data_IF_598394592998
#
_entry.id   IF_598394592998
#
_cell.length_a   1.000
_cell.length_b   1.000
_cell.length_c   1.000
_cell.angle_alpha   90.00
_cell.angle_beta   90.00
_cell.angle_gamma   90.00
#
_symmetry.space_group_name_H-M   'P 1'
#
loop_
_entity.id
_entity.type
_entity.pdbx_description
1 polymer ?
#
# COMPACT_ATOMS: atom_id res chain seq x y z
N UNK A 1 -24.95 22.57 -21.76
CA UNK A 1 -24.80 21.27 -21.99
C UNK A 1 -23.53 20.37 -22.04
N UNK A 2 -23.02 20.58 -23.25
CA UNK A 2 -21.82 19.78 -23.62
C UNK A 2 -20.23 19.83 -22.57
N UNK A 3 -19.89 21.06 -22.21
CA UNK A 3 -18.86 21.21 -21.47
C UNK A 3 -19.37 20.17 -20.31
N UNK A 4 -20.85 20.28 -19.37
CA UNK A 4 -20.89 19.76 -18.38
C UNK A 4 -20.96 18.55 -17.73
N UNK A 5 -21.52 17.76 -19.46
CA UNK A 5 -21.51 16.01 -19.59
C UNK A 5 -19.94 16.00 -19.93
N UNK A 6 -19.18 16.22 -20.25
CA UNK A 6 -17.50 15.87 -20.39
C UNK A 6 -16.73 15.82 -19.19
N UNK A 7 -17.50 16.77 -18.68
CA UNK A 7 -16.90 17.15 -17.25
C UNK A 7 -17.01 16.01 -16.07
N UNK A 8 -18.51 15.58 -16.12
CA UNK A 8 -19.17 14.12 -15.11
C UNK A 8 -18.42 13.05 -15.79
N UNK A 9 -17.80 13.08 -16.61
CA UNK A 9 -17.54 11.82 -17.81
C UNK A 9 -15.87 11.68 -16.99
N UNK A 10 -14.97 13.00 -17.02
CA UNK A 10 -13.45 13.26 -16.27
C UNK A 10 -13.55 12.58 -14.41
N UNK A 11 -14.76 13.23 -13.71
CA UNK A 11 -14.56 13.04 -12.38
C UNK A 11 -15.06 11.26 -12.29
N UNK A 12 -16.21 11.18 -12.75
CA UNK A 12 -16.44 9.56 -12.83
C UNK A 12 -15.34 8.85 -12.72
N UNK A 13 -14.55 8.76 -14.22
CA UNK A 13 -13.37 7.96 -14.20
C UNK A 13 -12.67 8.23 -13.52
N UNK A 14 -12.13 9.45 -12.42
CA UNK A 14 -10.97 9.57 -11.52
C UNK A 14 -11.57 8.69 -10.31
N UNK A 15 -13.03 8.93 -10.04
CA UNK A 15 -13.35 8.32 -8.85
C UNK A 15 -13.63 6.83 -9.08
N UNK A 16 -14.02 6.60 -9.69
CA UNK A 16 -13.75 4.71 -10.58
C UNK A 16 -12.34 4.04 -10.18
N UNK A 17 -11.60 4.76 -10.97
CA UNK A 17 -10.08 4.47 -10.61
C UNK A 17 -9.44 4.63 -9.23
N UNK A 18 -9.79 5.39 -8.19
CA UNK A 18 -9.85 5.67 -7.26
C UNK A 18 -10.21 4.63 -6.33
N UNK A 19 -11.32 4.27 -6.85
CA UNK A 19 -12.11 2.67 -6.32
C UNK A 19 -11.77 1.88 -6.52
N UNK A 20 -11.34 1.51 -7.83
CA UNK A 20 -10.65 0.15 -8.14
C UNK A 20 -9.30 -0.13 -7.62
N UNK A 21 -8.44 1.23 -7.21
CA UNK A 21 -7.27 1.23 -6.66
C UNK A 21 -7.03 0.56 -5.54
N UNK A 22 -7.95 1.63 -4.57
CA UNK A 22 -8.40 1.18 -3.45
C UNK A 22 -8.50 -0.09 -3.15
N UNK A 23 -9.38 -0.96 -3.98
CA UNK A 23 -9.71 -2.71 -3.58
C UNK A 23 -8.83 -3.22 -3.74
N UNK A 24 -7.54 -2.65 -5.47
CA UNK A 24 -6.59 -3.73 -5.28
C UNK A 24 -5.43 -3.28 -4.24
N UNK A 25 -5.31 -2.11 -3.65
CA UNK A 25 -4.19 -1.93 -3.12
C UNK A 25 -4.87 -2.58 -1.24
N UNK A 26 -5.91 -3.09 -1.31
CA UNK A 26 -6.52 -3.61 0.22
C UNK A 26 -6.13 -5.06 -0.19
N UNK A 27 -6.43 -5.62 -1.31
CA UNK A 27 -5.88 -6.73 -1.37
C UNK A 27 -4.25 -7.12 -1.51
N UNK A 28 -3.42 -6.18 -1.61
CA UNK A 28 -1.99 -6.40 -1.69
C UNK A 28 -1.94 -5.91 0.00
N UNK A 29 -2.30 -4.80 0.41
CA UNK A 29 -2.18 -5.19 2.02
C UNK A 29 -2.43 -6.83 3.25
N UNK A 30 -3.22 -7.22 2.48
CA UNK A 30 -4.03 -8.64 3.46
C UNK A 30 -2.79 -9.40 2.62
N UNK A 31 -2.21 -9.59 1.50
CA UNK A 31 -1.12 -10.46 0.96
C UNK A 31 0.11 -10.11 1.71
N UNK A 32 0.39 -8.97 1.84
CA UNK A 32 1.75 -8.75 2.65
C UNK A 32 1.46 -8.58 4.17
N UNK A 33 0.53 -8.91 4.57
CA UNK A 33 0.21 -9.10 5.77
C UNK A 33 0.30 -10.95 6.21
N UNK A 34 -0.09 -10.94 5.30
CA UNK A 34 -0.34 -12.70 5.42
C UNK A 34 1.13 -13.24 4.67
N UNK A 35 2.27 -12.96 4.27
CA UNK A 35 3.07 -13.20 3.89
C UNK A 35 4.04 -13.00 5.29
N UNK A 36 3.96 -11.63 5.59
CA UNK A 36 5.06 -11.48 7.05
C UNK A 36 4.32 -12.01 8.05
N UNK A 37 3.37 -12.65 8.53
CA UNK A 37 3.13 -13.34 8.96
C UNK A 37 3.51 -14.76 9.00
N UNK A 38 3.02 -15.15 7.74
CA UNK A 38 3.80 -16.87 7.41
C UNK A 38 5.66 -16.46 7.36
N UNK A 39 6.36 -15.58 7.52
CA UNK A 39 7.48 -15.29 7.84
C UNK A 39 7.61 -15.30 8.85
N UNK A 40 6.91 -14.87 10.50
CA UNK A 40 7.50 -14.78 11.44
C UNK A 40 7.13 -15.99 11.96
N UNK A 41 6.08 -16.79 11.85
CA UNK A 41 6.35 -18.23 12.03
C UNK A 41 6.74 -19.14 11.82
N UNK A 42 7.07 -19.18 10.53
CA UNK A 42 8.21 -20.05 9.94
C UNK A 42 9.86 -19.87 10.91
N UNK A 43 10.35 -20.85 10.85
CA UNK A 43 11.80 -20.72 11.41
C UNK A 43 13.12 -20.70 10.30
N UNK A 44 12.70 -21.27 9.08
CA UNK A 44 12.98 -21.43 7.73
C UNK A 44 13.11 -20.11 6.83
N UNK A 45 13.10 -19.29 7.32
CA UNK A 45 13.06 -17.65 6.32
C UNK A 45 13.51 -17.83 5.51
N UNK A 46 15.39 -18.54 5.27
CA UNK A 46 16.05 -18.83 4.21
C UNK A 46 15.77 -19.66 3.08
N UNK A 47 14.63 -20.25 3.34
CA UNK A 47 14.40 -21.02 1.68
C UNK A 47 13.97 -19.63 0.57
N UNK A 48 14.47 -20.40 -0.41
CA UNK A 48 14.38 -19.09 -1.34
C UNK A 48 13.14 -18.90 -1.91
N UNK A 49 12.22 -19.80 -2.20
CA UNK A 49 10.88 -19.63 -2.80
C UNK A 49 10.37 -18.22 -1.36
N UNK A 50 10.63 -18.21 -0.47
CA UNK A 50 9.65 -17.54 0.36
C UNK A 50 10.55 -15.60 0.46
N UNK A 51 11.71 -15.75 0.25
CA UNK A 51 12.52 -14.44 -0.18
C UNK A 51 12.05 -13.45 -1.58
N UNK A 52 11.79 -14.73 -2.50
CA UNK A 52 10.85 -13.96 -3.55
C UNK A 52 9.53 -13.30 -3.38
N UNK A 53 8.91 -14.56 -2.69
CA UNK A 53 7.51 -13.74 -2.66
C UNK A 53 7.17 -12.82 -2.07
N UNK A 54 7.98 -12.65 -0.58
CA UNK A 54 8.33 -11.33 0.17
C UNK A 54 8.27 -10.27 -0.68
N UNK A 55 9.39 -10.47 -1.56
CA UNK A 55 9.78 -9.35 -1.87
C UNK A 55 9.17 -8.71 -3.45
N UNK A 56 8.20 -9.65 -4.23
CA UNK A 56 7.29 -9.73 -4.85
C UNK A 56 5.88 -8.86 -3.83
N UNK A 57 6.01 -9.72 -3.43
CA UNK A 57 4.80 -8.93 -2.25
C UNK A 57 4.95 -7.24 -2.27
N UNK A 58 5.70 -6.93 -1.45
CA UNK A 58 6.36 -5.60 -1.21
C UNK A 58 6.18 -4.46 -2.30
N UNK A 59 6.73 -5.19 -4.08
CA UNK A 59 6.81 -4.38 -4.90
C UNK A 59 5.43 -4.08 -5.46
N UNK A 60 4.60 -5.44 -5.01
CA UNK A 60 3.14 -4.81 -5.24
C UNK A 60 2.54 -3.78 -4.53
N UNK A 61 2.82 -4.01 -3.15
CA UNK A 61 2.12 -3.24 -2.48
C UNK A 61 3.09 -1.51 -2.58
N UNK A 62 3.72 -1.40 -2.45
CA UNK A 62 4.46 -0.06 -2.76
C UNK A 62 4.23 0.18 -4.19
N UNK A 63 3.53 -0.38 -4.81
CA UNK A 63 3.44 0.10 -6.58
C UNK A 63 1.85 0.51 -5.99
N UNK A 64 1.65 -0.24 -5.76
CA UNK A 64 -0.23 0.33 -5.34
C UNK A 64 -0.46 1.08 -4.32
N UNK A 65 0.47 1.50 -3.36
CA UNK A 65 0.29 2.47 -2.54
C UNK A 65 0.74 3.97 -3.35
N UNK A 66 1.53 3.82 -3.88
CA UNK A 66 2.19 4.74 -4.91
C UNK A 66 1.05 5.24 -5.78
N UNK A 67 0.35 4.36 -6.26
CA UNK A 67 -0.66 4.39 -7.43
C UNK A 67 -2.22 5.39 -7.01
N UNK A 68 -2.16 4.87 -5.49
CA UNK A 68 -3.14 5.89 -5.22
C UNK A 68 -3.01 7.15 -4.35
N UNK A 69 -1.96 7.10 -4.13
CA UNK A 69 -1.56 8.57 -3.58
C UNK A 69 -1.68 9.64 -4.70
N UNK A 70 -0.94 9.16 -6.38
CA UNK A 70 -0.79 9.77 -7.63
C UNK A 70 -2.64 10.16 -7.95
N UNK A 71 -3.41 9.26 -7.91
CA UNK A 71 -4.67 9.45 -8.04
C UNK A 71 -5.56 10.09 -6.82
N UNK A 72 -4.85 10.12 -5.80
CA UNK A 72 -5.36 11.47 -5.21
C UNK A 72 -4.81 12.70 -5.04
N UNK A 73 -3.80 13.13 -5.65
CA UNK A 73 -3.42 14.23 -5.77
C UNK A 73 -4.21 14.50 -7.38
N UNK A 74 -4.28 13.93 -8.20
CA UNK A 74 -4.77 13.96 -9.31
C UNK A 74 -6.26 14.60 -8.98
N UNK A 75 -7.16 13.89 -8.34
CA UNK A 75 -8.96 14.09 -7.89
C UNK A 75 -8.05 15.68 -6.94
N UNK A 76 -8.06 15.76 -6.43
CA UNK A 76 -7.50 16.84 -4.80
C UNK A 76 -7.72 18.14 -6.63
N UNK A 77 -7.10 17.79 -7.38
CA UNK A 77 -6.67 19.30 -8.23
C UNK A 77 -7.66 19.37 -9.11
N UNK A 78 -8.30 17.64 -9.84
CA UNK A 78 -9.40 18.32 -10.28
C UNK A 78 -10.84 18.62 -8.92
N UNK A 79 -10.87 18.51 -7.82
CA UNK A 79 -12.15 19.11 -6.87
C UNK A 79 -11.55 20.01 -6.69
N UNK A 80 -10.26 20.70 -6.93
CA UNK A 80 -10.59 22.69 -6.46
C UNK A 80 -10.42 22.82 -7.35
N UNK A 81 -10.21 22.37 -8.82
CA UNK A 81 -10.51 23.22 -10.14
C UNK A 81 -12.07 23.58 -10.22
N UNK A 82 -12.90 22.55 -9.54
CA UNK A 82 -14.43 22.58 -9.71
C UNK A 82 -15.17 23.01 -8.36
N UNK A 83 -14.14 23.67 -7.20
CA UNK A 83 -14.78 23.66 -6.23
C UNK A 83 -15.40 23.27 -5.02
N UNK A 84 -15.43 21.97 -5.69
CA UNK A 84 -15.98 20.83 -4.85
C UNK A 84 -15.87 20.31 -3.64
N UNK A 85 -15.46 21.04 -2.71
CA UNK A 85 -14.95 20.09 -0.77
C UNK A 85 -14.75 19.14 -0.35
N UNK A 86 -16.53 18.88 -0.97
CA UNK A 86 -16.72 17.08 -1.10
C UNK A 86 -15.72 16.09 -1.50
N UNK A 87 -15.38 16.18 -2.38
CA UNK A 87 -14.61 15.02 -3.49
C UNK A 87 -13.31 15.70 -3.00
N UNK A 88 -12.45 17.00 -2.56
CA UNK A 88 -11.52 17.07 -2.15
C UNK A 88 -11.26 16.63 -0.86
N UNK A 89 -12.06 16.44 -0.09
CA UNK A 89 -11.77 16.08 1.32
C UNK A 89 -11.85 14.29 0.98
N UNK A 90 -12.57 13.97 0.27
CA UNK A 90 -12.68 12.45 0.14
C UNK A 90 -11.15 12.20 -0.53
N UNK A 91 -10.61 12.65 -1.31
CA UNK A 91 -9.28 12.63 -2.04
C UNK A 91 -8.08 12.86 -0.79
N UNK A 92 -8.46 13.78 -0.39
CA UNK A 92 -7.38 13.97 0.72
C UNK A 92 -7.32 12.81 1.90
N UNK A 93 -8.69 11.92 2.26
CA UNK A 93 -8.71 10.78 3.09
C UNK A 93 -8.03 10.19 2.91
N UNK A 94 -8.20 9.56 1.91
CA UNK A 94 -7.70 8.63 0.79
C UNK A 94 -6.12 8.69 1.19
N UNK A 95 -5.48 9.86 0.63
CA UNK A 95 -4.38 9.79 0.82
C UNK A 95 -3.80 9.33 2.38
N UNK A 96 -3.91 10.18 2.82
CA UNK A 96 -4.03 10.15 4.65
C UNK A 96 -4.20 8.54 4.93
N UNK A 97 -4.99 7.67 4.80
CA UNK A 97 -5.24 6.69 5.24
C UNK A 97 -3.97 5.22 4.69
N UNK A 98 -3.39 6.01 3.09
CA UNK A 98 -1.77 5.25 3.48
C UNK A 98 -0.87 5.42 4.14
N UNK A 99 -1.18 6.51 4.95
CA UNK A 99 0.29 6.14 5.83
C UNK A 99 0.73 5.80 7.09
N UNK A 100 -1.16 5.39 7.66
CA UNK A 100 -1.15 4.15 8.80
C UNK A 100 -0.61 3.15 8.17
N UNK A 101 -1.17 2.49 7.42
CA UNK A 101 -1.29 1.51 6.66
C UNK A 101 0.95 0.56 6.41
N UNK A 102 1.14 1.74 5.83
CA UNK A 102 2.74 2.09 5.82
C UNK A 102 3.61 2.25 6.31
N UNK A 103 3.02 2.35 8.24
CA UNK A 103 3.81 2.44 9.18
C UNK A 103 3.54 1.30 9.78
N UNK A 104 2.28 0.42 9.59
CA UNK A 104 2.38 -0.77 9.93
C UNK A 104 3.16 -1.65 9.34
N UNK A 105 3.31 -1.44 7.93
CA UNK A 105 4.08 -3.02 7.23
C UNK A 105 5.52 -2.33 7.54
N UNK A 106 5.96 -0.98 8.34
CA UNK A 106 7.67 -1.02 8.37
C UNK A 106 7.85 -1.22 9.90
N UNK A 107 6.89 -1.61 10.78
CA UNK A 107 6.71 -1.75 12.38
C UNK A 107 7.01 -3.30 11.93
N UNK A 108 5.83 -4.59 11.23
CA UNK A 108 6.18 -5.54 10.44
C UNK A 108 7.57 -6.17 10.20
N UNK A 109 8.45 -5.18 9.33
CA UNK A 109 9.49 -5.24 8.56
C UNK A 109 11.10 -5.70 9.76
N UNK A 110 10.87 -4.42 10.61
CA UNK A 110 11.63 -4.30 11.41
C UNK A 110 11.88 -5.42 12.71
N UNK A 111 10.23 -6.06 12.64
CA UNK A 111 10.34 -6.71 14.01
C UNK A 111 10.92 -8.00 13.21
N UNK A 112 10.53 -8.02 11.88
CA UNK A 112 11.16 -9.68 11.23
C UNK A 112 12.84 -9.52 10.74
N UNK A 113 13.22 -7.98 11.09
CA UNK A 113 14.78 -8.22 10.51
C UNK A 113 15.70 -8.41 12.15
N UNK A 114 14.67 -7.89 13.64
CA UNK A 114 15.17 -7.68 14.79
C UNK A 114 15.63 -9.29 14.70
N UNK A 115 14.35 -10.08 14.65
CA UNK A 115 14.12 -11.88 14.95
C UNK A 115 15.25 -12.14 14.03
N UNK A 116 15.58 -12.03 12.73
CA UNK A 116 16.53 -12.83 12.28
C UNK A 116 18.15 -12.29 13.05
N UNK A 117 18.22 -10.75 13.18
CA UNK A 117 19.30 -10.51 13.76
C UNK A 117 19.86 -11.36 14.88
N UNK A 118 18.67 -11.62 15.86
CA UNK A 118 18.83 -12.06 17.04
C UNK A 118 19.38 -13.77 16.90
N UNK A 119 18.54 -14.54 15.88
CA UNK A 119 19.16 -15.87 15.48
C UNK A 119 20.33 -16.05 15.02
N UNK A 120 20.83 -15.19 14.08
CA UNK A 120 21.77 -15.13 13.72
C UNK A 120 23.10 -15.06 15.04
N UNK A 121 22.94 -13.68 15.70
CA UNK A 121 24.02 -13.57 16.97
C UNK A 121 24.04 -14.66 17.49
N UNK A 122 22.65 -15.93 18.07
CA UNK A 122 22.68 -16.65 18.94
C UNK A 122 23.61 -18.07 18.05
N UNK A 123 23.80 -17.72 17.05
CA UNK A 123 24.29 -19.11 16.67
C UNK A 123 25.88 -18.95 16.21
N UNK A 124 25.99 -17.59 16.19
CA UNK A 124 27.79 -17.17 16.50
C UNK A 124 28.30 -17.49 17.84
N UNK A 125 27.78 -17.58 18.76
CA UNK A 125 28.25 -17.35 20.25
C UNK A 125 28.07 -18.45 20.58
N UNK A 126 27.54 -19.77 19.85
CA UNK A 126 27.60 -21.25 20.43
C UNK A 126 29.16 -21.92 19.96
N UNK A 127 29.19 -21.07 18.58
CA UNK A 127 30.61 -21.25 17.65
C UNK A 127 31.88 -20.85 18.48
#
# INVERSE_FOLDING_TARGET
MKKEKKQKTKEYKISTLQFWGGIWWLVALVMLISVAIAIYTKNDFLAFPYIISYIVVIVIFGLSSLLIVINSIFGMILAKKHNNKKIFILFLLSAILVIPFVSIFAIFASSISLTSYNKYESQTNIS
#
